data_IF_856906029487
#
_entry.id   IF_856906029487
#
_cell.length_a   1.000
_cell.length_b   1.000
_cell.length_c   1.000
_cell.angle_alpha   90.00
_cell.angle_beta   90.00
_cell.angle_gamma   90.00
#
_symmetry.space_group_name_H-M   'P 1'
#
loop_
_entity.id
_entity.type
_entity.pdbx_description
1 polymer ?
#
# COMPACT_ATOMS: atom_id res chain seq x y z
N UNK A 1 -55.16 -34.07 8.47
CA UNK A 1 -54.57 -35.48 7.52
C UNK A 1 -53.16 -35.59 6.67
N UNK A 2 -52.40 -36.23 7.01
CA UNK A 2 -52.09 -37.34 6.63
C UNK A 2 -51.47 -37.47 5.21
N UNK A 3 -50.31 -37.80 4.84
CA UNK A 3 -49.82 -38.83 4.98
C UNK A 3 -48.79 -39.00 4.48
N UNK A 4 -47.04 -39.28 5.26
CA UNK A 4 -46.22 -40.57 4.54
C UNK A 4 -46.07 -40.93 3.15
N UNK A 5 -44.98 -40.95 2.78
CA UNK A 5 -43.95 -42.09 2.69
C UNK A 5 -42.97 -42.10 1.64
N UNK A 6 -41.45 -42.04 1.63
CA UNK A 6 -41.10 -42.64 2.13
C UNK A 6 -39.81 -43.58 0.75
N UNK A 7 -38.70 -43.82 1.59
CA UNK A 7 -37.31 -44.65 0.58
C UNK A 7 -36.68 -44.00 -0.28
N UNK A 8 -35.32 -43.98 0.42
CA UNK A 8 -34.49 -44.50 -0.61
C UNK A 8 -33.95 -46.09 -1.13
N UNK A 9 -33.07 -46.48 -1.23
CA UNK A 9 -31.32 -45.95 -0.93
C UNK A 9 -30.62 -46.22 -2.46
N UNK A 10 -29.08 -46.15 -1.95
CA UNK A 10 -27.92 -46.14 -3.16
C UNK A 10 -27.90 -48.04 -2.94
N UNK A 11 -27.00 -48.73 -3.55
CA UNK A 11 -25.46 -48.30 -4.16
C UNK A 11 -24.86 -48.32 -5.60
N UNK A 12 -23.70 -48.81 -5.41
CA UNK A 12 -22.30 -50.01 -6.22
C UNK A 12 -21.26 -48.85 -7.12
N UNK A 13 -20.06 -49.13 -6.72
CA UNK A 13 -18.88 -49.33 -6.87
C UNK A 13 -18.97 -49.94 -8.28
N UNK A 14 -17.76 -49.73 -8.62
CA UNK A 14 -16.78 -50.64 -9.04
C UNK A 14 -15.36 -49.83 -9.80
N UNK A 15 -14.42 -50.26 -9.01
CA UNK A 15 -13.01 -50.69 -8.53
C UNK A 15 -12.05 -50.19 -10.61
N UNK A 16 -10.78 -49.79 -9.90
CA UNK A 16 -9.84 -50.41 -10.96
C UNK A 16 -9.50 -51.74 -11.67
N UNK A 17 -8.32 -51.68 -12.58
CA UNK A 17 -7.23 -52.50 -12.08
C UNK A 17 -5.67 -52.02 -12.38
N UNK A 18 -4.57 -51.77 -11.59
CA UNK A 18 -3.31 -51.64 -12.19
C UNK A 18 -3.06 -52.78 -13.10
N UNK A 19 -1.60 -52.14 -14.19
CA UNK A 19 -0.73 -52.79 -14.20
C UNK A 19 0.88 -52.26 -14.33
N UNK A 20 2.21 -52.14 -13.58
CA UNK A 20 2.57 -53.36 -13.15
C UNK A 20 3.81 -53.10 -14.32
N UNK A 21 5.25 -52.52 -13.86
CA UNK A 21 6.74 -52.91 -13.71
C UNK A 21 7.35 -52.57 -14.96
N UNK A 22 8.27 -52.14 -15.63
CA UNK A 22 9.65 -53.17 -15.98
C UNK A 22 10.80 -51.76 -15.18
N UNK A 23 12.03 -52.57 -14.68
CA UNK A 23 13.64 -51.81 -14.38
C UNK A 23 14.11 -52.08 -15.41
N UNK A 24 14.97 -51.38 -15.41
CA UNK A 24 16.58 -51.44 -15.97
C UNK A 24 17.46 -49.99 -15.67
N UNK A 25 17.79 -49.94 -14.89
CA UNK A 25 19.19 -50.03 -14.63
C UNK A 25 20.22 -49.76 -15.52
N UNK A 26 21.28 -48.32 -15.26
CA UNK A 26 22.50 -48.09 -14.97
C UNK A 26 23.15 -47.13 -14.46
N UNK A 27 24.33 -47.43 -13.41
CA UNK A 27 25.60 -46.98 -13.34
C UNK A 27 25.68 -45.35 -13.44
N UNK A 28 25.75 -44.89 -12.07
CA UNK A 28 26.91 -43.46 -12.18
C UNK A 28 28.40 -43.74 -12.71
N UNK A 29 29.04 -42.55 -13.13
CA UNK A 29 30.56 -41.97 -12.51
C UNK A 29 30.09 -40.89 -11.92
N UNK A 30 30.83 -40.99 -10.46
CA UNK A 30 31.57 -39.87 -9.77
C UNK A 30 31.80 -38.69 -10.40
N UNK A 31 32.69 -37.36 -9.89
CA UNK A 31 33.12 -36.58 -9.91
C UNK A 31 33.05 -35.66 -11.17
N UNK A 32 32.25 -34.16 -10.74
CA UNK A 32 33.21 -32.66 -11.05
C UNK A 32 32.27 -31.71 -10.00
N UNK A 33 32.34 -32.12 -9.13
CA UNK A 33 31.87 -30.72 -7.97
C UNK A 33 33.52 -29.93 -7.75
N UNK A 34 33.51 -28.49 -8.62
CA UNK A 34 33.88 -27.70 -8.39
C UNK A 34 34.11 -26.67 -9.04
N UNK A 35 33.31 -25.45 -9.71
CA UNK A 35 33.40 -24.18 -10.59
C UNK A 35 32.20 -23.75 -11.31
N UNK A 36 31.29 -23.86 -10.65
CA UNK A 36 30.46 -23.40 -11.01
C UNK A 36 29.32 -22.78 -10.16
N UNK A 37 30.45 -22.10 -9.06
CA UNK A 37 29.55 -21.18 -7.91
C UNK A 37 30.32 -19.93 -7.76
N UNK A 38 30.73 -19.30 -8.57
CA UNK A 38 31.14 -18.13 -8.87
C UNK A 38 30.62 -16.90 -9.95
N UNK A 39 29.97 -17.61 -10.51
CA UNK A 39 29.13 -16.95 -12.06
C UNK A 39 28.03 -16.74 -12.17
N UNK A 40 27.06 -17.18 -11.05
CA UNK A 40 25.24 -16.91 -11.07
C UNK A 40 25.04 -15.66 -9.81
N UNK A 41 26.05 -15.05 -9.14
CA UNK A 41 26.01 -13.63 -8.80
C UNK A 41 25.89 -12.71 -9.05
N UNK A 42 25.70 -12.34 -10.70
CA UNK A 42 26.09 -10.91 -11.89
C UNK A 42 24.98 -10.75 -12.45
N UNK A 43 23.75 -11.43 -12.23
CA UNK A 43 22.22 -10.94 -12.91
C UNK A 43 20.90 -11.40 -12.32
N UNK A 44 21.37 -10.67 -11.10
CA UNK A 44 19.58 -10.31 -10.21
C UNK A 44 19.31 -8.90 -10.77
N UNK A 45 18.08 -8.67 -11.38
CA UNK A 45 17.75 -7.31 -11.76
C UNK A 45 17.73 -6.77 -10.03
N UNK A 46 18.00 -4.92 -10.70
CA UNK A 46 17.40 -4.24 -9.21
C UNK A 46 16.75 -4.61 -8.98
N UNK A 47 15.28 -5.11 -9.42
CA UNK A 47 14.11 -5.16 -9.30
C UNK A 47 13.56 -6.41 -8.40
N UNK A 48 14.69 -7.41 -8.86
CA UNK A 48 14.54 -8.91 -7.86
C UNK A 48 14.83 -8.23 -6.60
N UNK A 49 16.31 -7.32 -6.56
CA UNK A 49 17.31 -7.44 -5.07
C UNK A 49 15.75 -6.62 -4.62
N UNK A 50 15.66 -5.85 -4.97
CA UNK A 50 14.53 -4.81 -3.98
C UNK A 50 13.42 -5.57 -3.40
N UNK A 51 12.86 -6.11 -3.98
CA UNK A 51 11.91 -7.26 -3.76
C UNK A 51 12.69 -8.60 -2.41
N UNK A 52 13.85 -8.66 -2.56
CA UNK A 52 14.63 -9.56 -1.45
C UNK A 52 14.67 -8.59 -0.05
N UNK A 53 14.64 -7.56 -0.38
CA UNK A 53 14.67 -6.54 0.52
C UNK A 53 13.67 -6.28 1.71
N UNK A 54 12.53 -6.01 1.18
CA UNK A 54 10.94 -6.11 1.90
C UNK A 54 10.95 -7.38 2.34
N UNK A 55 10.92 -8.62 1.80
CA UNK A 55 10.99 -9.91 2.52
C UNK A 55 11.58 -9.73 3.65
N UNK A 56 13.04 -9.10 3.59
CA UNK A 56 14.15 -9.10 4.85
C UNK A 56 13.28 -8.78 6.16
N UNK A 57 12.20 -7.27 5.83
CA UNK A 57 12.22 -6.36 7.01
C UNK A 57 10.74 -7.11 7.21
N UNK A 58 9.81 -8.05 6.38
CA UNK A 58 8.68 -8.24 6.69
C UNK A 58 9.04 -9.79 7.83
N UNK A 59 10.42 -10.59 7.27
CA UNK A 59 10.87 -11.53 8.13
C UNK A 59 11.26 -10.72 9.49
N UNK A 60 11.61 -10.26 9.37
CA UNK A 60 12.40 -9.53 10.91
C UNK A 60 10.94 -8.75 11.38
N UNK A 61 10.40 -8.98 11.27
CA UNK A 61 9.17 -8.19 11.84
C UNK A 61 8.22 -9.36 12.04
N UNK A 62 8.07 -10.18 11.29
CA UNK A 62 6.96 -11.25 11.70
C UNK A 62 6.52 -11.47 13.07
N UNK A 63 6.88 -11.85 13.67
CA UNK A 63 6.86 -12.14 15.25
C UNK A 63 5.79 -10.50 15.56
N UNK A 64 5.94 -9.68 15.36
CA UNK A 64 5.43 -8.61 16.12
C UNK A 64 4.42 -8.26 14.94
N UNK A 65 4.40 -8.16 13.71
CA UNK A 65 2.84 -8.92 12.96
C UNK A 65 1.73 -9.38 12.99
N UNK A 66 2.47 -10.85 13.48
CA UNK A 66 1.54 -11.50 14.09
C UNK A 66 0.66 -11.25 15.18
N UNK A 67 0.87 -10.21 16.35
CA UNK A 67 0.85 -9.87 17.79
C UNK A 67 -0.50 -9.01 17.24
N UNK A 68 0.31 -8.08 15.91
CA UNK A 68 -0.75 -7.22 15.02
C UNK A 68 -2.11 -7.52 14.38
N UNK A 69 -1.69 -8.87 13.95
CA UNK A 69 -2.97 -9.58 13.61
C UNK A 69 -3.42 -9.63 14.62
N UNK A 70 -3.35 -10.27 15.53
CA UNK A 70 -3.79 -11.03 16.53
C UNK A 70 -5.04 -10.08 16.72
N UNK A 71 -4.32 -8.56 17.67
CA UNK A 71 -5.08 -7.29 17.70
C UNK A 71 -6.45 -7.04 16.92
N UNK A 72 -6.04 -7.17 15.77
CA UNK A 72 -7.08 -6.80 14.59
C UNK A 72 -7.91 -8.01 14.43
N UNK A 73 -8.36 -9.53 14.38
CA UNK A 73 -8.79 -10.08 14.90
C UNK A 73 -9.59 -10.12 15.68
N UNK A 74 -8.51 -10.23 16.83
CA UNK A 74 -9.89 -10.01 18.09
C UNK A 74 -10.66 -8.97 18.28
N UNK A 75 -10.97 -7.58 17.34
CA UNK A 75 -11.78 -6.70 17.94
C UNK A 75 -12.83 -6.58 15.92
N UNK A 76 -12.39 -6.73 15.53
CA UNK A 76 -13.23 -8.02 14.23
C UNK A 76 -14.32 -8.81 14.59
N UNK A 77 -14.09 -9.18 15.79
CA UNK A 77 -15.31 -10.43 16.30
C UNK A 77 -17.17 -9.52 16.03
N UNK A 78 -17.18 -8.82 15.48
CA UNK A 78 -18.47 -8.60 15.27
C UNK A 78 -19.07 -9.11 14.05
N UNK A 79 -20.97 -9.25 14.20
CA UNK A 79 -21.77 -9.55 13.48
C UNK A 79 -21.87 -8.43 11.93
N UNK A 80 -20.87 -7.38 12.08
CA UNK A 80 -20.79 -6.93 11.08
C UNK A 80 -19.80 -7.62 9.98
N UNK A 81 -20.00 -7.49 8.53
CA UNK A 81 -19.31 -8.05 8.00
C UNK A 81 -17.97 -7.35 7.40
N UNK A 82 -16.68 -7.86 8.04
CA UNK A 82 -15.41 -6.90 7.71
C UNK A 82 -14.96 -8.27 6.67
N UNK A 83 -14.70 -7.48 5.48
CA UNK A 83 -13.73 -8.18 4.79
C UNK A 83 -12.46 -7.58 5.39
N UNK A 84 -11.81 -9.19 5.20
CA UNK A 84 -9.98 -8.90 5.67
C UNK A 84 -9.18 -8.23 4.30
N UNK A 85 -9.10 -6.92 4.61
CA UNK A 85 -8.55 -6.39 3.18
C UNK A 85 -7.23 -6.92 2.94
N UNK A 86 -7.09 -8.04 2.28
CA UNK A 86 -5.31 -7.97 1.86
C UNK A 86 -4.74 -7.21 1.69
N UNK A 87 -3.68 -7.40 1.94
CA UNK A 87 -2.39 -6.38 1.81
C UNK A 87 -1.18 -6.84 2.24
N UNK A 88 -0.11 -5.91 1.85
CA UNK A 88 1.32 -5.76 2.64
C UNK A 88 1.25 -5.52 3.48
N UNK A 89 0.29 -4.98 4.78
CA UNK A 89 0.15 -4.08 5.56
C UNK A 89 1.40 -3.08 5.86
N UNK A 90 1.89 -2.45 5.29
CA UNK A 90 3.17 -1.37 5.20
C UNK A 90 3.10 -0.39 6.40
N UNK A 91 1.48 -0.10 6.30
CA UNK A 91 2.19 0.84 7.60
C UNK A 91 2.08 0.38 9.17
N UNK A 92 1.27 -0.67 9.19
CA UNK A 92 1.51 -1.44 10.68
C UNK A 92 3.12 -1.89 10.42
N UNK A 93 3.78 -2.61 9.39
CA UNK A 93 4.84 -2.76 9.23
C UNK A 93 5.69 -1.51 10.09
N UNK A 94 5.15 -0.26 9.33
CA UNK A 94 6.32 0.75 9.76
C UNK A 94 6.01 1.00 10.77
N UNK A 95 5.20 1.08 11.74
CA UNK A 95 4.65 1.57 12.57
C UNK A 95 5.99 0.51 14.00
N UNK A 96 5.79 -0.74 13.49
CA UNK A 96 6.82 -1.83 14.57
C UNK A 96 8.23 -1.80 14.02
N UNK A 97 8.40 -1.14 12.51
CA UNK A 97 10.04 -1.20 12.69
C UNK A 97 10.53 0.03 13.45
N UNK A 98 9.41 1.25 12.80
CA UNK A 98 9.97 2.72 13.61
C UNK A 98 9.90 2.38 15.50
N UNK A 99 9.27 1.64 16.16
CA UNK A 99 9.25 1.27 17.56
C UNK A 99 10.97 1.04 17.89
N UNK A 100 11.13 -0.35 17.01
CA UNK A 100 12.15 -0.97 17.16
C UNK A 100 13.51 -0.23 16.64
N UNK A 101 13.61 0.51 15.43
CA UNK A 101 14.82 1.53 15.09
C UNK A 101 14.89 2.43 16.33
N UNK A 102 13.53 3.09 17.07
CA UNK A 102 14.09 3.91 17.82
C UNK A 102 14.83 3.15 19.40
N UNK A 103 15.16 1.62 19.04
CA UNK A 103 15.81 1.14 20.45
C UNK A 103 14.80 0.47 21.35
N UNK A 104 13.88 0.44 20.99
CA UNK A 104 12.73 -0.31 21.82
C UNK A 104 13.06 -1.82 22.32
N UNK A 105 12.87 -2.15 23.57
CA UNK A 105 13.10 -3.67 24.16
C UNK A 105 12.24 -4.30 23.31
N UNK A 106 12.25 -5.60 24.32
CA UNK A 106 11.63 -6.72 23.82
C UNK A 106 10.11 -6.68 23.90
N UNK A 107 9.53 -5.69 24.98
CA UNK A 107 8.24 -5.01 25.37
C UNK A 107 7.54 -3.83 24.20
N UNK A 108 7.04 -4.04 22.81
CA UNK A 108 6.48 -2.91 22.38
C UNK A 108 4.80 -3.26 21.89
N UNK A 109 4.32 -3.71 23.16
CA UNK A 109 2.77 -4.28 23.06
C UNK A 109 2.05 -2.62 22.55
N UNK A 110 2.40 -1.84 22.82
CA UNK A 110 1.57 -0.22 22.80
C UNK A 110 2.13 0.06 21.20
N UNK A 111 3.43 -0.06 20.69
CA UNK A 111 3.22 0.21 19.27
C UNK A 111 2.35 -1.09 18.94
N UNK A 112 2.45 -2.42 18.97
CA UNK A 112 1.36 -3.07 18.43
C UNK A 112 0.24 -2.73 18.07
N UNK A 113 -0.28 -2.43 19.51
CA UNK A 113 -1.68 -1.85 19.33
C UNK A 113 -1.78 -0.68 18.67
N UNK A 114 -0.88 -0.18 18.64
CA UNK A 114 -1.09 1.02 17.64
C UNK A 114 -0.79 1.09 16.08
N UNK A 115 -0.32 -0.10 15.73
CA UNK A 115 -0.27 -0.42 14.25
C UNK A 115 -1.21 -1.15 13.90
N UNK A 116 -2.23 -1.92 15.11
CA UNK A 116 -3.70 -2.00 14.75
C UNK A 116 -4.49 -1.41 14.44
N UNK A 117 -4.00 -0.11 15.08
CA UNK A 117 -5.05 1.33 14.77
C UNK A 117 -4.87 2.01 13.59
N UNK A 118 -3.26 1.91 12.89
CA UNK A 118 -2.82 2.29 11.78
C UNK A 118 -3.83 1.88 10.56
N UNK A 119 -3.73 0.34 10.82
CA UNK A 119 -4.38 -0.35 9.63
C UNK A 119 -5.79 -0.26 9.42
N UNK A 120 -6.67 -0.09 11.20
CA UNK A 120 -7.86 0.20 10.74
C UNK A 120 -8.10 1.45 9.98
N UNK A 121 -7.50 2.69 10.73
CA UNK A 121 -7.63 3.58 9.97
C UNK A 121 -7.47 3.64 8.43
N UNK A 122 -6.41 3.20 7.93
CA UNK A 122 -6.21 3.00 6.58
C UNK A 122 -7.26 2.69 6.05
N UNK A 123 -7.71 1.19 6.47
CA UNK A 123 -8.59 0.37 5.81
C UNK A 123 -10.08 1.36 5.98
N UNK A 124 -10.29 1.64 6.88
CA UNK A 124 -12.19 2.68 7.01
C UNK A 124 -11.90 3.43 5.97
N UNK A 125 -10.29 4.80 5.37
CA UNK A 125 -10.73 5.53 4.69
C UNK A 125 -10.12 5.22 3.11
N UNK A 126 -9.81 3.76 3.03
CA UNK A 126 -10.32 2.68 1.84
C UNK A 126 -11.46 2.65 1.51
N UNK A 127 -12.45 2.04 2.43
CA UNK A 127 -13.89 2.03 2.53
C UNK A 127 -15.07 3.01 2.09
N UNK A 128 -14.46 4.46 3.00
CA UNK A 128 -15.20 5.44 2.23
C UNK A 128 -14.60 6.47 0.87
N UNK A 129 -13.59 5.99 0.65
CA UNK A 129 -12.84 6.45 -0.77
C UNK A 129 -13.37 5.79 -2.02
N UNK A 130 -13.70 4.22 -1.78
CA UNK A 130 -14.68 3.71 -2.99
C UNK A 130 -15.80 4.11 -3.28
N UNK A 131 -16.37 4.50 -1.83
CA UNK A 131 -17.85 5.05 -2.36
C UNK A 131 -18.17 6.08 -2.99
N UNK A 132 -16.63 6.95 -2.68
CA UNK A 132 -16.74 8.60 -2.92
C UNK A 132 -16.17 8.50 -4.42
N UNK A 133 -15.40 7.82 -4.40
CA UNK A 133 -14.33 7.53 -6.35
C UNK A 133 -15.34 6.73 -6.69
N UNK A 134 -16.81 6.26 -6.48
CA UNK A 134 -17.25 4.98 -7.48
C UNK A 134 -16.39 3.99 -8.20
N UNK A 135 -15.03 3.80 -7.03
CA UNK A 135 -14.38 2.20 -7.86
C UNK A 135 -14.84 1.16 -7.62
N UNK A 136 -14.95 0.62 -8.92
CA UNK A 136 -15.49 -0.67 -8.99
C UNK A 136 -14.36 -1.96 -8.61
N UNK A 137 -13.41 -1.51 -8.49
CA UNK A 137 -12.32 -2.74 -7.95
C UNK A 137 -11.55 -2.05 -7.14
N UNK A 138 -11.05 -2.65 -5.98
CA UNK A 138 -10.06 -2.63 -5.29
C UNK A 138 -9.05 -3.86 -5.06
N UNK A 139 -8.00 -4.00 -5.48
CA UNK A 139 -6.58 -4.82 -5.58
C UNK A 139 -7.23 -6.27 -6.45
N UNK A 140 -8.16 -5.77 -7.53
CA UNK A 140 -8.42 -7.10 -8.41
C UNK A 140 -9.60 -7.73 -7.96
N UNK A 141 -10.28 -7.02 -6.72
CA UNK A 141 -11.44 -7.17 -6.25
C UNK A 141 -12.48 -6.36 -6.23
N UNK A 142 -14.08 -6.60 -6.31
CA UNK A 142 -15.35 -6.17 -6.37
C UNK A 142 -15.42 -5.42 -5.11
N UNK A 143 -15.34 -3.81 -5.37
CA UNK A 143 -15.17 -2.93 -4.14
C UNK A 143 -16.19 -3.33 -2.80
N UNK A 144 -15.87 -2.89 -1.94
CA UNK A 144 -17.16 -3.58 -0.50
C UNK A 144 -18.48 -3.41 -0.99
N UNK A 145 -18.19 -1.27 -1.40
CA UNK A 145 -20.05 -0.71 -1.26
C UNK A 145 -21.08 -0.71 -2.46
N UNK A 146 -20.26 -2.45 -4.02
CA UNK A 146 -20.78 -2.63 -4.81
C UNK A 146 -21.15 -4.57 -4.36
N UNK A 147 -20.82 -4.87 -3.52
CA UNK A 147 -21.55 -6.02 -2.88
C UNK A 147 -22.54 -5.66 -1.57
N UNK A 148 -22.02 -4.70 -0.57
CA UNK A 148 -23.04 -4.22 0.47
C UNK A 148 -23.66 -3.20 0.42
N UNK A 149 -23.82 -2.59 -0.51
CA UNK A 149 -24.02 -0.77 -0.89
C UNK A 149 -22.90 0.42 0.04
N UNK A 150 -23.16 1.45 -0.40
CA UNK A 150 -22.45 2.56 0.16
C UNK A 150 -23.11 3.04 1.73
N UNK A 151 -24.10 2.71 1.71
CA UNK A 151 -23.92 2.80 3.38
C UNK A 151 -23.65 1.86 4.38
N UNK A 152 -23.47 0.71 3.82
CA UNK A 152 -22.99 -0.32 4.27
C UNK A 152 -21.65 -0.39 4.69
N UNK A 153 -20.51 0.40 3.46
CA UNK A 153 -19.74 0.34 3.54
C UNK A 153 -19.16 1.79 4.37
N UNK A 154 -19.74 2.68 4.31
CA UNK A 154 -19.54 4.03 4.88
C UNK A 154 -19.76 3.65 6.48
N UNK A 155 -20.81 2.85 7.08
CA UNK A 155 -21.11 1.96 8.21
C UNK A 155 -19.94 1.73 8.78
N UNK A 156 -19.45 0.53 8.27
CA UNK A 156 -17.78 -0.30 8.41
C UNK A 156 -16.72 0.34 8.41
N UNK A 157 -16.62 1.21 7.90
CA UNK A 157 -15.70 2.72 7.90
C UNK A 157 -15.84 3.41 9.09
N UNK A 158 -16.62 3.98 9.54
CA UNK A 158 -16.92 4.19 10.78
C UNK A 158 -16.63 3.20 12.00
N UNK A 159 -17.01 2.03 12.49
CA UNK A 159 -16.92 1.18 12.99
C UNK A 159 -15.41 0.73 13.17
N UNK A 160 -14.55 0.51 11.92
CA UNK A 160 -13.32 0.78 12.11
C UNK A 160 -12.44 1.62 12.94
N UNK A 161 -13.19 3.07 12.35
CA UNK A 161 -12.04 4.27 13.01
C UNK A 161 -12.70 4.28 14.44
N UNK A 162 -13.93 3.55 14.87
CA UNK A 162 -14.17 3.43 16.72
C UNK A 162 -13.34 2.26 17.60
N UNK A 163 -12.65 1.29 16.25
CA UNK A 163 -12.14 0.07 16.72
C UNK A 163 -10.37 0.75 17.21
N UNK A 164 -10.16 1.69 16.12
CA UNK A 164 -8.42 2.40 16.79
C UNK A 164 -8.81 3.26 17.59
N UNK A 165 -9.69 4.12 17.75
CA UNK A 165 -9.64 4.97 18.94
C UNK A 165 -9.90 3.70 20.44
N UNK A 166 -10.13 2.76 20.31
CA UNK A 166 -10.08 1.73 21.18
C UNK A 166 -8.79 1.33 21.73
N UNK A 167 -8.07 0.91 20.54
CA UNK A 167 -6.86 0.77 20.91
C UNK A 167 -5.53 1.54 21.02
N UNK A 168 -5.72 2.98 20.67
CA UNK A 168 -5.34 3.90 20.72
C UNK A 168 -5.39 4.60 22.70
N UNK A 169 -6.78 4.30 22.60
CA UNK A 169 -6.55 4.47 24.25
C UNK A 169 -6.09 3.34 25.36
N UNK A 170 -6.40 2.31 25.07
CA UNK A 170 -5.40 0.82 25.81
C UNK A 170 -4.19 1.24 25.79
N UNK A 171 -3.04 2.22 24.63
CA UNK A 171 -1.68 2.07 25.26
C UNK A 171 -1.58 3.64 26.65
N UNK A 172 -2.63 3.97 27.18
CA UNK A 172 -2.59 5.20 27.90
C UNK A 172 -1.56 6.11 27.84
N UNK A 173 -1.29 6.47 26.40
CA UNK A 173 -0.60 7.32 25.70
C UNK A 173 -1.36 8.51 24.93
N UNK A 174 -1.49 9.63 25.77
CA UNK A 174 -2.12 10.66 25.00
C UNK A 174 -1.84 11.38 24.03
N UNK A 175 -0.47 11.03 23.67
CA UNK A 175 0.30 11.65 23.15
C UNK A 175 0.18 10.65 21.91
N UNK A 176 0.51 9.52 21.38
CA UNK A 176 0.06 8.55 20.44
C UNK A 176 -1.18 8.81 19.92
N UNK A 177 -2.66 8.63 20.45
CA UNK A 177 -3.97 9.46 20.84
C UNK A 177 -3.67 10.80 19.91
N UNK A 178 -3.28 11.20 20.33
CA UNK A 178 -3.45 13.05 19.30
C UNK A 178 -2.75 12.78 18.41
N UNK A 179 -1.24 12.25 18.15
CA UNK A 179 -0.97 11.90 16.73
C UNK A 179 -2.29 11.31 15.51
N UNK A 180 -2.47 10.33 16.23
CA UNK A 180 -3.11 9.46 15.07
C UNK A 180 -4.81 10.26 14.92
N UNK A 181 -5.05 11.16 15.59
CA UNK A 181 -6.26 11.87 15.83
C UNK A 181 -6.19 13.03 14.68
N UNK A 182 -5.25 13.60 14.77
CA UNK A 182 -4.42 14.74 14.04
C UNK A 182 -4.50 13.93 12.81
N UNK A 183 -3.72 13.07 12.86
CA UNK A 183 -3.81 12.75 10.82
C UNK A 183 -4.92 12.04 10.56
N UNK A 184 -5.90 11.61 11.38
CA UNK A 184 -7.38 11.58 10.58
C UNK A 184 -8.23 12.83 10.16
N UNK A 185 -7.81 13.81 10.83
CA UNK A 185 -8.44 14.89 10.46
C UNK A 185 -7.44 15.63 9.25
N UNK A 186 -6.27 15.55 8.98
CA UNK A 186 -6.00 15.95 8.03
C UNK A 186 -6.12 15.01 6.75
N UNK A 187 -6.24 13.84 6.74
CA UNK A 187 -6.65 13.04 5.81
C UNK A 187 -7.80 13.49 4.92
N UNK A 188 -8.84 13.51 5.87
CA UNK A 188 -10.35 13.98 5.64
C UNK A 188 -10.29 15.71 4.67
N UNK A 189 -9.29 16.23 5.49
CA UNK A 189 -8.98 17.84 4.71
C UNK A 189 -8.33 17.25 3.32
N UNK A 190 -7.42 16.44 3.16
CA UNK A 190 -6.86 16.22 2.23
C UNK A 190 -8.03 15.77 1.32
N UNK A 191 -8.47 14.90 1.52
CA UNK A 191 -9.54 14.19 0.71
C UNK A 191 -10.69 15.34 0.31
N UNK A 192 -11.64 16.45 0.73
CA UNK A 192 -12.00 17.32 0.61
C UNK A 192 -11.32 18.21 -0.45
N UNK A 193 -10.37 18.28 0.20
CA UNK A 193 -9.10 18.85 -1.41
C UNK A 193 -9.01 18.50 -2.42
N UNK A 194 -8.92 17.47 -2.58
CA UNK A 194 -8.39 16.53 -3.71
C UNK A 194 -9.95 16.98 -4.10
N UNK A 195 -10.98 16.61 -3.82
CA UNK A 195 -12.02 16.61 -4.85
C UNK A 195 -12.52 18.41 -4.76
N UNK A 196 -12.70 18.98 -4.21
CA UNK A 196 -12.43 20.35 -5.00
C UNK A 196 -11.13 21.27 -5.89
N UNK A 197 -10.64 19.82 -6.31
CA UNK A 197 -9.41 19.95 -7.35
C UNK A 197 -9.24 19.22 -8.61
N UNK A 198 -10.26 18.27 -8.56
CA UNK A 198 -11.02 17.01 -9.56
C UNK A 198 -10.94 18.10 -10.41
N UNK A 199 -10.37 17.41 -11.50
CA UNK A 199 -10.33 17.82 -12.94
C UNK A 199 -9.99 19.31 -13.21
N UNK A 200 -9.14 19.64 -12.53
CA UNK A 200 -8.22 21.41 -12.96
C UNK A 200 -6.89 21.18 -13.21
N UNK A 201 -6.86 21.46 -14.07
CA UNK A 201 -5.49 21.09 -15.41
C UNK A 201 -4.20 22.46 -14.91
N UNK A 202 -5.39 23.08 -14.48
CA UNK A 202 -4.18 24.26 -13.44
C UNK A 202 -3.97 23.60 -12.11
N UNK A 203 -3.93 22.98 -11.78
CA UNK A 203 -3.59 22.44 -10.40
C UNK A 203 -2.04 23.06 -10.23
N UNK A 204 -1.00 23.59 -9.17
CA UNK A 204 -0.03 23.39 -9.32
C UNK A 204 0.76 22.55 -8.65
N UNK A 205 1.74 22.24 -8.50
CA UNK A 205 2.95 21.50 -7.79
C UNK A 205 2.82 21.40 -6.40
N UNK A 206 2.83 22.53 -6.34
CA UNK A 206 2.70 22.58 -4.52
C UNK A 206 1.43 22.13 -4.04
N UNK A 207 0.10 22.54 -4.52
CA UNK A 207 -0.91 22.10 -4.48
C UNK A 207 -1.44 20.62 -4.37
N UNK A 208 -0.51 19.92 -5.67
CA UNK A 208 -0.66 18.35 -6.06
C UNK A 208 0.18 18.08 -4.22
N UNK A 209 1.25 18.27 -4.48
CA UNK A 209 2.23 17.69 -3.28
C UNK A 209 1.38 17.67 -1.75
N UNK A 210 0.87 18.92 -1.29
CA UNK A 210 -0.10 19.09 -0.47
C UNK A 210 -1.31 18.19 -0.22
N UNK A 211 -2.19 17.96 -1.41
CA UNK A 211 -2.81 16.68 -1.37
C UNK A 211 -2.88 15.46 -1.20
N UNK A 212 -1.67 15.51 -1.89
CA UNK A 212 -0.65 13.55 -1.32
C UNK A 212 -0.16 13.49 -0.28
N UNK A 213 0.64 14.96 0.25
CA UNK A 213 1.23 14.68 1.97
C UNK A 213 -0.15 14.65 2.82
N UNK A 214 -1.39 15.22 2.79
CA UNK A 214 -2.40 15.17 3.11
C UNK A 214 -3.20 13.75 3.40
N UNK A 215 -3.70 13.35 2.36
CA UNK A 215 -4.53 12.00 1.57
C UNK A 215 -3.37 10.70 1.78
N UNK A 216 -2.04 10.89 1.89
CA UNK A 216 -1.08 9.65 1.74
C UNK A 216 -0.21 9.68 2.90
N UNK A 217 0.38 10.62 2.73
CA UNK A 217 1.86 10.97 3.38
C UNK A 217 1.61 10.78 5.12
N UNK A 218 0.87 11.55 5.41
CA UNK A 218 0.49 12.07 6.96
C UNK A 218 0.49 10.39 7.52
N UNK A 219 -0.50 9.54 6.98
CA UNK A 219 -1.02 8.23 7.37
C UNK A 219 0.25 7.59 7.89
N UNK A 220 1.34 7.61 6.81
CA UNK A 220 2.97 6.91 6.85
C UNK A 220 3.28 7.40 8.31
N UNK A 221 3.37 9.14 8.30
CA UNK A 221 4.57 9.96 9.11
C UNK A 221 3.91 9.63 10.76
N UNK A 222 2.47 9.63 10.61
CA UNK A 222 1.96 9.15 12.35
C UNK A 222 2.24 7.62 12.91
N UNK A 223 2.32 6.68 11.47
CA UNK A 223 2.65 4.95 11.85
C UNK A 223 3.77 5.38 12.22
N UNK A 224 4.83 5.84 11.70
CA UNK A 224 5.92 5.41 12.10
C UNK A 224 6.61 6.85 13.90
N UNK A 225 5.79 7.87 13.32
CA UNK A 225 5.75 8.23 14.66
C UNK A 225 5.19 8.00 15.86
N UNK A 226 4.03 7.07 15.70
CA UNK A 226 3.44 6.77 17.05
C UNK A 226 3.80 5.08 17.00
N UNK A 227 4.88 4.42 16.30
CA UNK A 227 5.47 3.72 17.02
C UNK A 227 6.63 3.62 17.63
N UNK A 228 7.36 4.99 17.28
CA UNK A 228 8.64 5.20 18.27
C UNK A 228 7.95 5.87 19.72
N UNK A 229 6.75 6.74 19.45
CA UNK A 229 5.89 7.25 20.80
C UNK A 229 5.37 6.22 21.95
N UNK A 230 4.92 4.88 21.15
CA UNK A 230 4.44 3.65 21.51
C UNK A 230 5.82 2.61 22.17
N UNK A 231 6.75 3.07 21.85
CA UNK A 231 8.01 2.43 22.45
C UNK A 231 8.78 3.30 23.41
N UNK A 232 8.27 4.70 23.77
CA UNK A 232 8.99 5.56 24.89
C UNK A 232 10.00 5.99 23.71
N UNK A 233 10.88 6.54 23.00
CA UNK A 233 11.46 6.91 22.36
C UNK A 233 11.42 8.37 22.65
N UNK A 234 12.80 9.25 22.70
CA UNK A 234 13.27 10.56 22.77
C UNK A 234 12.16 11.43 21.76
N UNK A 235 12.69 12.58 21.82
CA UNK A 235 11.89 13.79 20.90
C UNK A 235 12.69 13.39 19.72
N UNK A 236 13.64 13.43 19.74
CA UNK A 236 14.43 13.72 18.66
C UNK A 236 14.44 12.45 17.59
N UNK A 237 14.62 11.12 18.22
CA UNK A 237 13.89 9.60 17.55
C UNK A 237 12.39 9.92 16.97
N UNK A 238 11.36 10.33 17.74
CA UNK A 238 10.16 10.58 17.71
C UNK A 238 9.95 11.30 16.22
N UNK A 239 11.00 12.76 16.31
CA UNK A 239 10.84 13.28 15.09
C UNK A 239 11.35 13.24 13.88
N UNK A 240 12.30 12.29 14.07
CA UNK A 240 13.74 11.99 13.16
C UNK A 240 12.23 10.51 12.32
N UNK A 241 11.95 9.83 12.89
CA UNK A 241 11.23 8.94 12.43
C UNK A 241 9.35 9.65 11.79
N UNK A 242 9.54 10.53 12.00
CA UNK A 242 8.11 11.45 11.51
C UNK A 242 8.27 12.09 10.37
N UNK A 243 9.41 12.29 10.60
CA UNK A 243 10.23 12.70 9.06
C UNK A 243 10.25 11.51 7.99
N UNK A 244 10.92 10.73 8.16
CA UNK A 244 10.95 9.73 7.39
C UNK A 244 9.49 9.24 7.16
N UNK A 245 8.61 8.48 8.20
CA UNK A 245 7.18 8.51 7.54
C UNK A 245 6.69 9.24 6.34
N UNK A 246 7.21 10.57 6.90
CA UNK A 246 6.34 11.38 5.82
C UNK A 246 6.93 11.87 4.41
N UNK A 247 8.16 11.81 4.32
CA UNK A 247 9.12 11.39 3.07
C UNK A 247 8.52 10.15 2.49
N UNK A 248 8.60 8.93 3.13
CA UNK A 248 8.32 7.98 2.46
C UNK A 248 6.98 7.71 2.09
N UNK A 249 5.96 8.92 2.48
CA UNK A 249 4.65 8.56 2.30
C UNK A 249 4.60 9.33 0.79
N UNK A 250 5.06 10.35 0.84
CA UNK A 250 5.41 11.16 -0.90
C UNK A 250 5.76 10.35 -1.33
N UNK A 251 7.18 9.79 -1.54
CA UNK A 251 8.10 9.36 -2.49
C UNK A 251 6.88 7.64 -3.14
N UNK A 252 6.29 6.94 -2.24
CA UNK A 252 5.41 6.05 -2.65
C UNK A 252 4.41 6.61 -3.40
N UNK A 253 3.71 7.40 -3.17
CA UNK A 253 2.07 7.93 -3.95
C UNK A 253 2.75 8.41 -5.32
N UNK A 254 3.90 9.10 -5.27
CA UNK A 254 4.74 9.39 -6.82
C UNK A 254 4.54 8.54 -7.39
N UNK A 255 5.61 7.45 -6.70
CA UNK A 255 5.46 6.11 -7.06
C UNK A 255 4.56 5.73 -8.28
N UNK A 256 3.19 5.56 -7.17
CA UNK A 256 1.95 4.99 -7.59
C UNK A 256 1.50 5.45 -8.78
N UNK A 257 1.21 6.95 -8.81
CA UNK A 257 0.74 7.99 -9.81
C UNK A 257 1.63 7.77 -10.98
N UNK A 258 3.12 7.67 -10.88
CA UNK A 258 3.71 6.98 -12.30
C UNK A 258 3.30 5.82 -12.57
N UNK A 259 3.48 4.87 -11.86
CA UNK A 259 2.80 3.64 -12.46
C UNK A 259 1.32 3.29 -12.32
N UNK A 260 0.72 4.03 -12.07
CA UNK A 260 -0.85 4.54 -13.40
C UNK A 260 -0.62 4.40 -15.22
N UNK A 261 0.22 5.05 -15.25
CA UNK A 261 0.66 5.28 -16.37
C UNK A 261 2.06 4.43 -17.17
N UNK A 262 2.97 3.82 -16.45
CA UNK A 262 3.93 3.07 -16.82
C UNK A 262 3.63 1.98 -17.26
N UNK A 263 2.87 1.01 -16.85
CA UNK A 263 2.07 0.22 -17.41
C UNK A 263 2.22 -1.16 -17.17
N UNK A 264 3.09 -0.86 -15.60
CA UNK A 264 3.67 -2.23 -15.01
C UNK A 264 1.78 -2.24 -13.87
N UNK A 265 0.94 -1.56 -14.08
CA UNK A 265 -0.03 -1.64 -13.49
C UNK A 265 -0.37 -3.10 -13.06
N UNK A 266 -1.00 -4.21 -14.14
CA UNK A 266 -1.03 -5.53 -14.39
C UNK A 266 -0.76 -6.22 -13.35
N UNK A 267 1.09 -6.08 -13.32
CA UNK A 267 1.38 -6.89 -12.32
C UNK A 267 1.20 -6.76 -10.35
N UNK A 268 0.61 -5.53 -10.42
CA UNK A 268 0.34 -4.61 -8.72
C UNK A 268 -1.36 -4.79 -8.72
N UNK A 269 -2.09 -5.77 -9.69
CA UNK A 269 -3.68 -5.94 -9.50
C UNK A 269 -4.47 -4.62 -9.52
N UNK A 270 -4.00 -3.74 -9.76
CA UNK A 270 -4.92 -1.82 -10.53
C UNK A 270 -5.05 -2.14 -11.95
N UNK A 271 -6.29 -1.53 -12.56
CA UNK A 271 -6.59 -1.38 -13.70
C UNK A 271 -5.50 -0.07 -13.89
N UNK A 272 -4.89 0.01 -15.14
CA UNK A 272 -3.91 1.05 -15.55
C UNK A 272 -5.04 2.11 -15.84
N UNK A 273 -4.53 3.31 -15.65
CA UNK A 273 -5.81 4.73 -15.93
C UNK A 273 -6.78 4.79 -15.22
N UNK A 274 -6.69 4.02 -13.89
CA UNK A 274 -7.89 4.65 -12.58
C UNK A 274 -7.71 6.27 -12.68
N UNK A 275 -6.42 6.66 -12.24
CA UNK A 275 -6.47 8.53 -11.81
C UNK A 275 -7.12 9.19 -13.13
N UNK A 276 -6.84 8.60 -13.96
CA UNK A 276 -7.51 9.40 -15.49
C UNK A 276 -9.10 9.10 -15.78
N UNK A 277 -9.17 8.28 -15.77
CA UNK A 277 -10.94 7.65 -15.43
C UNK A 277 -11.82 8.35 -14.35
N UNK A 278 -11.19 8.50 -13.04
CA UNK A 278 -11.41 9.42 -11.85
C UNK A 278 -11.23 11.21 -12.26
N UNK A 279 -10.69 11.45 -13.46
CA UNK A 279 -10.37 12.75 -13.86
C UNK A 279 -9.19 13.47 -12.77
N UNK A 280 -8.66 12.46 -11.77
CA UNK A 280 -7.35 13.05 -10.87
C UNK A 280 -6.33 13.59 -11.75
N UNK A 281 -5.88 15.03 -11.00
CA UNK A 281 -5.03 15.61 -11.12
C UNK A 281 -3.71 15.39 -10.95
N UNK A 282 -3.25 14.12 -11.39
CA UNK A 282 -1.46 13.55 -10.71
C UNK A 282 -0.33 14.47 -11.37
N UNK A 283 0.73 14.16 -10.89
CA UNK A 283 2.01 14.72 -11.28
C UNK A 283 2.05 14.48 -12.61
N UNK A 284 1.88 13.41 -13.39
CA UNK A 284 2.39 12.94 -14.66
C UNK A 284 1.74 13.62 -15.65
N UNK A 285 0.65 13.71 -15.22
CA UNK A 285 -0.87 14.24 -16.03
C UNK A 285 -0.54 15.60 -15.89
N UNK A 286 0.11 16.35 -14.99
CA UNK A 286 0.29 17.58 -15.13
C UNK A 286 1.21 18.28 -15.87
N UNK A 287 2.14 17.48 -15.40
CA UNK A 287 3.42 17.39 -16.48
C UNK A 287 3.50 17.37 -17.90
N UNK A 288 2.56 16.34 -17.91
CA UNK A 288 2.17 15.94 -19.83
C UNK A 288 1.79 17.60 -20.35
N UNK A 289 0.30 17.87 -19.61
CA UNK A 289 -0.60 18.65 -20.13
C UNK A 289 0.51 19.72 -20.16
N UNK A 290 1.24 20.26 -19.02
CA UNK A 290 2.59 21.81 -19.19
C UNK A 290 3.30 21.61 -20.14
N UNK A 291 3.78 20.14 -20.88
CA UNK A 291 4.75 20.02 -21.85
C UNK A 291 4.24 19.95 -23.27
N UNK A 292 2.75 19.20 -23.30
CA UNK A 292 1.95 19.16 -24.80
C UNK A 292 0.93 20.39 -24.83
N UNK A 293 1.46 21.54 -23.51
CA UNK A 293 0.32 23.10 -24.27
C UNK A 293 0.42 23.67 -25.52
N UNK A 294 -0.99 23.66 -25.87
CA UNK A 294 -0.70 24.45 -27.59
C UNK A 294 -0.80 23.78 -28.42
N UNK A 295 -0.83 22.17 -28.24
CA UNK A 295 -0.80 20.95 -28.98
C UNK A 295 -1.71 20.14 -28.98
N UNK A 296 -1.84 19.46 -27.15
CA UNK A 296 -2.85 18.59 -27.54
C UNK A 296 -4.33 19.62 -26.29
N UNK A 297 -4.27 20.72 -26.15
CA UNK A 297 -4.88 21.58 -24.97
C UNK A 297 -6.53 21.29 -25.36
N UNK A 298 -6.71 20.67 -26.38
CA UNK A 298 -8.65 20.27 -26.84
C UNK A 298 -8.89 18.94 -26.37
N UNK A 299 -7.82 18.31 -26.23
CA UNK A 299 -7.87 16.80 -25.68
C UNK A 299 -7.79 17.05 -24.12
N UNK A 300 -6.89 17.32 -23.66
CA UNK A 300 -7.00 17.53 -22.33
C UNK A 300 -8.39 18.28 -22.02
N UNK A 301 -8.85 18.97 -22.11
CA UNK A 301 -9.69 19.76 -21.87
C UNK A 301 -11.29 19.01 -21.89
N UNK A 302 -11.26 18.35 -22.97
CA UNK A 302 -12.51 17.26 -23.04
C UNK A 302 -12.12 16.53 -22.33
N UNK A 303 -11.05 15.38 -22.03
CA UNK A 303 -10.98 14.51 -21.18
C UNK A 303 -10.82 14.64 -19.72
N UNK A 304 -10.38 15.59 -19.39
CA UNK A 304 -10.19 16.17 -17.95
C UNK A 304 -10.67 17.28 -17.36
N UNK A 305 -10.89 18.11 -18.07
CA UNK A 305 -12.04 18.88 -17.35
C UNK A 305 -13.14 19.00 -17.74
N UNK A 306 -13.58 18.13 -18.69
CA UNK A 306 -15.05 18.26 -19.03
C UNK A 306 -15.43 16.83 -18.97
N UNK A 307 -14.40 15.87 -18.78
CA UNK A 307 -15.18 14.12 -18.14
C UNK A 307 -15.61 13.95 -19.43
N UNK A 308 -15.41 14.21 -20.53
CA UNK A 308 -15.67 13.67 -21.69
C UNK A 308 -15.07 12.74 -22.61
N UNK A 309 -14.92 11.39 -21.73
CA UNK A 309 -13.76 10.20 -22.13
C UNK A 309 -14.46 9.06 -22.83
N UNK A 310 -13.95 8.55 -24.54
CA UNK A 310 -13.86 7.47 -25.09
C UNK A 310 -12.73 5.92 -24.96
N UNK A 311 -13.28 5.49 -25.25
CA UNK A 311 -13.01 4.17 -24.83
C UNK A 311 -10.81 4.38 -25.28
N UNK A 312 -10.65 4.74 -26.39
CA UNK A 312 -9.20 4.88 -26.99
C UNK A 312 -8.40 6.26 -25.81
N UNK A 313 -9.41 7.46 -25.30
CA UNK A 313 -8.54 8.12 -24.75
C UNK A 313 -7.60 7.60 -23.70
N UNK A 314 -7.76 6.98 -22.67
CA UNK A 314 -6.31 6.66 -21.72
C UNK A 314 -5.26 6.01 -22.49
N UNK A 315 -5.53 5.82 -23.20
CA UNK A 315 -4.80 4.67 -24.66
C UNK A 315 -3.79 6.10 -25.02
N UNK A 316 -4.41 7.37 -25.69
CA UNK A 316 -4.04 8.73 -25.75
C UNK A 316 -3.44 9.09 -25.08
N UNK A 317 -4.10 9.53 -23.41
CA UNK A 317 -3.30 10.30 -22.60
C UNK A 317 -1.98 9.76 -22.06
N UNK A 318 -2.11 8.04 -22.21
CA UNK A 318 -0.54 7.47 -21.98
C UNK A 318 0.41 7.84 -22.73
N UNK A 319 -0.04 7.82 -24.54
CA UNK A 319 1.01 7.67 -25.07
C UNK A 319 1.44 9.44 -24.84
N UNK A 320 0.66 10.61 -24.51
CA UNK A 320 1.43 11.73 -24.18
C UNK A 320 2.29 11.84 -22.92
N UNK A 321 1.69 11.40 -21.70
CA UNK A 321 2.46 10.96 -21.11
C UNK A 321 3.75 10.12 -20.78
N UNK A 322 3.84 8.85 -21.51
CA UNK A 322 5.17 8.44 -21.71
C UNK A 322 6.07 9.67 -22.39
N UNK A 323 5.75 9.79 -23.89
CA UNK A 323 6.19 10.34 -24.61
C UNK A 323 6.84 11.74 -24.30
N UNK A 324 6.23 12.81 -23.57
CA UNK A 324 6.32 13.78 -22.48
C UNK A 324 7.81 13.54 -21.50
N UNK A 325 8.06 12.37 -21.47
CA UNK A 325 8.94 12.41 -20.13
C UNK A 325 8.30 12.50 -18.63
N UNK A 326 7.26 12.51 -18.75
CA UNK A 326 6.72 13.14 -17.48
C UNK A 326 6.57 11.80 -16.33
N UNK A 327 6.72 10.74 -16.24
CA UNK A 327 7.10 9.65 -15.59
C UNK A 327 8.34 9.63 -15.37
N UNK A 328 9.42 9.70 -15.86
CA UNK A 328 10.85 10.04 -15.58
C UNK A 328 10.96 11.06 -14.11
N UNK A 329 10.40 12.27 -14.75
CA UNK A 329 10.49 13.46 -14.15
C UNK A 329 9.60 13.22 -12.96
N UNK A 330 8.52 12.70 -12.65
CA UNK A 330 7.70 12.16 -11.70
C UNK A 330 8.67 11.55 -10.39
N UNK A 331 8.97 10.27 -11.19
CA UNK A 331 10.29 9.10 -10.78
C UNK A 331 11.22 9.65 -9.90
N UNK A 332 11.97 10.93 -10.41
CA UNK A 332 13.05 11.44 -9.85
C UNK A 332 12.69 12.28 -8.97
N UNK A 333 11.73 13.04 -9.00
CA UNK A 333 11.36 13.79 -8.09
C UNK A 333 11.00 12.60 -6.41
N UNK A 334 10.14 11.22 -6.50
CA UNK A 334 10.30 10.30 -5.48
C UNK A 334 11.15 10.13 -5.19
N UNK A 335 12.23 9.81 -6.04
CA UNK A 335 13.59 9.28 -5.47
C UNK A 335 13.97 10.61 -4.28
N UNK A 336 14.50 11.72 -4.99
CA UNK A 336 14.96 13.01 -4.15
C UNK A 336 13.92 12.90 -2.30
N UNK A 337 12.52 12.26 -2.79
CA UNK A 337 11.65 11.89 -1.57
C UNK A 337 12.52 10.72 -0.53
N UNK A 338 12.59 9.91 -1.03
CA UNK A 338 12.92 8.37 -0.70
C UNK A 338 14.40 9.23 0.27
N UNK A 339 15.72 9.42 -0.89
CA UNK A 339 16.88 9.83 -0.29
C UNK A 339 16.51 10.94 1.26
N UNK A 340 15.58 11.87 0.92
CA UNK A 340 14.96 12.72 2.47
C UNK A 340 14.66 12.15 3.66
N UNK A 341 13.68 10.53 3.16
CA UNK A 341 13.35 9.52 3.39
C UNK A 341 14.65 8.58 4.76
N UNK A 342 15.39 8.53 4.24
CA UNK A 342 16.91 7.84 4.35
C UNK A 342 17.41 8.68 5.42
N UNK A 343 17.58 10.15 4.89
CA UNK A 343 18.55 11.41 5.76
C UNK A 343 17.91 11.12 7.24
N UNK A 344 16.53 11.86 7.41
CA UNK A 344 15.77 11.82 8.46
C UNK A 344 16.26 10.38 9.35
N UNK A 345 17.13 9.23 9.17
CA UNK A 345 17.36 8.19 9.73
C UNK A 345 18.64 8.28 10.11
N UNK A 346 19.52 9.32 9.89
CA UNK A 346 20.88 9.32 10.13
C UNK A 346 21.28 9.65 11.54
N UNK A 347 20.15 10.17 12.21
CA UNK A 347 20.30 10.16 13.88
C UNK A 347 19.70 9.27 14.76
N UNK A 348 19.48 7.96 14.25
CA UNK A 348 19.34 7.05 14.76
C UNK A 348 20.30 6.09 14.68
N UNK A 349 20.42 5.31 16.24
CA UNK A 349 21.49 4.32 16.29
C UNK A 349 21.68 3.30 14.84
N UNK A 350 22.22 2.60 14.20
CA UNK A 350 22.75 1.50 13.87
C UNK A 350 22.12 0.50 13.95
N UNK A 351 21.10 -0.12 13.43
CA UNK A 351 20.37 -1.52 13.59
C UNK A 351 19.80 -2.20 12.27
N UNK A 352 19.47 -3.68 12.10
CA UNK A 352 18.43 -4.29 10.97
C UNK A 352 17.09 -3.39 10.93
N UNK A 353 16.81 -2.59 11.73
CA UNK A 353 15.62 -2.05 11.68
C UNK A 353 15.85 -0.83 10.96
N UNK A 354 16.90 -0.22 10.93
CA UNK A 354 17.33 1.38 10.59
C UNK A 354 17.48 0.89 9.11
N UNK A 355 18.44 -0.22 8.86
CA UNK A 355 18.54 -0.85 7.70
C UNK A 355 17.72 -1.20 6.70
N UNK A 356 16.55 -2.01 7.19
CA UNK A 356 15.71 -2.47 6.50
C UNK A 356 14.55 -0.98 6.70
N UNK A 357 14.42 0.23 7.23
CA UNK A 357 13.63 0.96 7.08
C UNK A 357 14.49 1.76 5.67
N UNK A 358 15.44 1.92 5.51
CA UNK A 358 16.37 2.44 4.47
C UNK A 358 16.07 2.02 3.23
N UNK A 359 16.00 0.37 3.12
CA UNK A 359 15.66 -0.68 1.73
C UNK A 359 14.39 -0.30 1.48
N UNK A 360 13.68 0.08 2.37
CA UNK A 360 12.02 0.03 1.95
C UNK A 360 11.69 1.72 1.68
N UNK A 361 12.51 2.17 1.60
CA UNK A 361 12.41 3.83 0.81
C UNK A 361 13.10 3.68 -0.70
N UNK A 362 14.01 2.61 -0.54
CA UNK A 362 14.51 2.58 -1.70
C UNK A 362 13.46 1.65 -3.14
N UNK A 363 12.58 0.80 -1.67
CA UNK A 363 12.09 -0.02 -2.76
C UNK A 363 10.91 0.60 -3.26
N UNK A 364 10.35 1.63 -2.63
CA UNK A 364 9.09 2.80 -2.74
C UNK A 364 9.12 3.21 -4.12
N UNK A 365 10.29 3.73 -4.57
CA UNK A 365 10.56 4.25 -5.89
C UNK A 365 10.83 2.93 -6.54
N UNK A 366 12.01 2.11 -6.57
CA UNK A 366 12.38 1.24 -7.65
C UNK A 366 11.56 -0.07 -7.97
N UNK A 367 10.08 -0.19 -7.50
CA UNK A 367 8.81 -0.57 -8.09
C UNK A 367 8.13 -0.26 -9.24
N UNK A 368 8.69 1.17 -9.27
CA UNK A 368 8.26 2.14 -10.39
C UNK A 368 8.86 2.16 -11.54
N UNK A 369 9.96 2.71 -11.15
CA UNK A 369 11.26 1.83 -12.51
C UNK A 369 11.56 1.05 -13.76
#
# INVERSE_FOLDING_TARGET
GAGCDGRGPSPLMARSPLCAASQRGNSCPSSRRSEKSAVLDAAVSPAARDKGDVEALVRLAQADMTAVDAHIIARMQSPVPVIPAGGKRLRPLITVAAARAAGAGEDIEASRKLAAAVEFIHTATLLHDDVVDGSELRRGKVAAHLIWGAPTSLLVGDFLFARAFELMVETDSMRALGILAKASSVIAEGEVLQLTRAHDLNLDRDTYLEIITAKTAELFAAAAESGAVGAGADDARVGALRGYGLNLGIAFQLADDALDYGGASAALGKNAGDDFNEGKATLPLLLAVQRTRGREDAFWERTITKGERGEDDFRRARELVVGSGAIGATLDLAGDYADAAKAALATLPDSEWKTALEKLADFAVSRAA
#
